data_IF_951252391693
#
_entry.id   IF_951252391693
#
_cell.length_a   1.000
_cell.length_b   1.000
_cell.length_c   1.000
_cell.angle_alpha   90.00
_cell.angle_beta   90.00
_cell.angle_gamma   90.00
#
_symmetry.space_group_name_H-M   'P 1'
#
loop_
_entity.id
_entity.type
_entity.pdbx_description
1 polymer ?
#
# COMPACT_ATOMS: atom_id res chain seq x y z
N UNK A 1 -60.76 24.61 31.37
CA UNK A 1 -61.11 25.46 30.37
C UNK A 1 -60.26 25.27 29.01
N UNK A 2 -61.21 25.38 28.13
CA UNK A 2 -60.97 25.59 26.52
C UNK A 2 -59.75 25.71 26.12
N UNK A 3 -60.37 23.99 24.74
CA UNK A 3 -59.41 23.64 23.76
C UNK A 3 -59.63 24.92 23.12
N UNK A 4 -58.52 25.37 21.93
CA UNK A 4 -59.15 25.45 20.15
C UNK A 4 -57.90 25.04 19.57
N UNK A 5 -58.85 24.15 18.64
CA UNK A 5 -58.02 23.41 17.39
C UNK A 5 -58.21 24.56 16.36
N UNK A 6 -57.05 24.53 15.59
CA UNK A 6 -57.46 24.83 13.93
C UNK A 6 -56.06 24.14 13.11
N UNK A 7 -56.59 23.31 12.61
CA UNK A 7 -56.16 22.65 11.32
C UNK A 7 -55.82 23.81 10.18
N UNK A 8 -54.53 23.87 10.07
CA UNK A 8 -54.34 24.77 8.19
C UNK A 8 -53.84 23.72 7.33
N UNK A 9 -54.59 23.46 6.60
CA UNK A 9 -54.19 22.76 5.02
C UNK A 9 -53.23 23.75 4.62
N UNK A 10 -51.49 23.30 4.37
CA UNK A 10 -50.76 23.33 3.28
C UNK A 10 -51.10 22.90 1.96
N UNK A 11 -50.86 23.63 0.32
CA UNK A 11 -51.18 23.41 -0.52
C UNK A 11 -49.96 22.68 -1.42
N UNK A 12 -50.58 21.70 -2.15
CA UNK A 12 -50.15 21.10 -2.93
C UNK A 12 -49.24 21.92 -4.08
N UNK A 13 -47.95 21.64 -3.67
CA UNK A 13 -47.33 22.18 -5.44
C UNK A 13 -46.96 21.15 -6.11
N UNK A 14 -47.58 20.94 -6.95
CA UNK A 14 -46.98 20.81 -8.75
C UNK A 14 -45.63 21.32 -8.66
N UNK A 15 -44.46 20.30 -9.11
CA UNK A 15 -43.62 20.44 -9.77
C UNK A 15 -42.77 19.88 -9.71
N UNK A 16 -42.71 19.39 -11.51
CA UNK A 16 -41.95 18.53 -12.15
C UNK A 16 -40.56 17.78 -11.13
N UNK A 17 -40.61 16.97 -11.70
CA UNK A 17 -39.56 15.77 -11.75
C UNK A 17 -38.41 16.32 -12.20
N UNK A 18 -37.32 16.35 -11.36
CA UNK A 18 -36.25 16.81 -12.83
C UNK A 18 -35.72 15.78 -13.38
N UNK A 19 -35.21 15.91 -14.63
CA UNK A 19 -34.62 15.03 -15.65
C UNK A 19 -33.72 13.79 -15.05
N UNK A 20 -34.30 12.36 -15.37
CA UNK A 20 -32.90 11.57 -14.73
C UNK A 20 -31.84 11.68 -15.72
N UNK A 21 -31.80 12.54 -16.15
CA UNK A 21 -30.41 12.82 -17.62
C UNK A 21 -28.83 12.72 -16.42
N UNK A 22 -27.96 11.53 -16.13
CA UNK A 22 -27.23 11.35 -16.27
C UNK A 22 -25.87 11.93 -15.31
N UNK A 23 -26.07 11.73 -13.70
CA UNK A 23 -25.06 11.42 -13.12
C UNK A 23 -24.04 10.40 -13.55
N UNK A 24 -23.68 10.08 -14.58
CA UNK A 24 -22.55 9.36 -14.76
C UNK A 24 -21.30 9.55 -14.63
N UNK A 25 -20.94 8.94 -12.90
CA UNK A 25 -19.91 9.26 -12.60
C UNK A 25 -18.97 8.25 -13.03
N UNK A 26 -17.82 8.94 -13.66
CA UNK A 26 -16.95 8.20 -14.24
C UNK A 26 -16.29 8.10 -13.57
N UNK A 27 -16.53 6.23 -12.97
CA UNK A 27 -15.38 5.20 -12.30
C UNK A 27 -14.49 5.32 -12.84
N UNK A 28 -13.61 6.16 -12.62
CA UNK A 28 -12.52 5.77 -13.37
C UNK A 28 -11.64 4.32 -13.25
N UNK A 29 -10.93 4.02 -14.67
CA UNK A 29 -10.61 3.05 -14.98
C UNK A 29 -9.76 2.15 -14.10
N UNK A 30 -9.11 3.03 -13.13
CA UNK A 30 -8.39 2.54 -11.71
C UNK A 30 -9.12 1.88 -11.05
N UNK A 31 -10.75 2.32 -11.03
CA UNK A 31 -11.84 2.04 -10.27
C UNK A 31 -11.88 0.43 -10.03
N UNK A 32 -12.34 0.08 -12.22
CA UNK A 32 -13.00 -1.19 -12.35
C UNK A 32 -11.16 -1.73 -12.19
N UNK A 33 -10.66 -1.96 -12.10
CA UNK A 33 -8.97 -2.82 -11.66
C UNK A 33 -9.13 -3.24 -11.21
N UNK A 34 -9.29 -2.44 -9.86
CA UNK A 34 -9.43 -2.84 -8.05
C UNK A 34 -10.65 -3.34 -8.19
N UNK A 35 -12.06 -3.78 -8.69
CA UNK A 35 -13.04 -4.30 -8.49
C UNK A 35 -12.58 -5.76 -8.93
N UNK A 36 -12.04 -5.90 -10.17
CA UNK A 36 -11.98 -7.15 -11.24
C UNK A 36 -11.37 -7.66 -10.24
N UNK A 37 -9.67 -7.20 -9.27
CA UNK A 37 -8.82 -7.67 -8.66
C UNK A 37 -9.22 -8.35 -7.31
N UNK A 38 -10.44 -7.64 -6.96
CA UNK A 38 -10.99 -8.31 -5.62
C UNK A 38 -11.46 -9.43 -6.03
N UNK A 39 -12.38 -9.60 -7.12
CA UNK A 39 -13.81 -11.15 -7.44
C UNK A 39 -11.97 -12.53 -7.88
N UNK A 40 -10.98 -11.82 -8.29
CA UNK A 40 -10.16 -12.74 -9.11
C UNK A 40 -9.12 -13.40 -7.94
N UNK A 41 -9.04 -12.32 -6.77
CA UNK A 41 -8.16 -12.55 -5.68
C UNK A 41 -9.05 -13.67 -4.53
N UNK A 42 -10.58 -13.74 -4.50
CA UNK A 42 -11.15 -14.75 -3.71
C UNK A 42 -11.34 -15.90 -4.82
N UNK A 43 -10.91 -16.24 -5.93
CA UNK A 43 -11.12 -17.57 -6.38
C UNK A 43 -10.28 -18.22 -6.95
N UNK A 44 -9.07 -18.12 -5.74
CA UNK A 44 -7.64 -19.08 -5.48
C UNK A 44 -7.72 -19.73 -4.00
N UNK A 45 -8.74 -19.32 -3.01
CA UNK A 45 -8.93 -19.55 -1.93
C UNK A 45 -8.91 -20.95 -1.83
N UNK A 46 -9.04 -22.23 -1.24
CA UNK A 46 -9.27 -23.34 -0.76
C UNK A 46 -10.10 -23.44 -0.18
N UNK A 47 -11.16 -23.91 -0.80
CA UNK A 47 -12.59 -24.58 -0.06
C UNK A 47 -12.94 -24.32 1.74
N UNK A 48 -12.02 -24.52 1.69
CA UNK A 48 -11.69 -24.91 3.02
C UNK A 48 -10.80 -23.91 4.33
N UNK A 49 -9.86 -23.03 3.44
CA UNK A 49 -8.78 -22.52 4.01
C UNK A 49 -9.33 -20.83 4.22
N UNK A 50 -9.06 -20.12 5.51
CA UNK A 50 -9.61 -18.34 4.99
C UNK A 50 -7.99 -17.66 5.61
N UNK A 51 -7.75 -16.81 5.21
CA UNK A 51 -6.40 -16.14 5.26
C UNK A 51 -6.60 -14.65 4.40
N UNK A 52 -5.88 -13.83 5.98
CA UNK A 52 -5.63 -12.44 5.48
C UNK A 52 -4.82 -11.92 6.66
N UNK A 53 -3.81 -11.69 5.66
CA UNK A 53 -2.48 -11.28 6.39
C UNK A 53 -2.34 -9.53 6.11
N UNK A 54 -2.51 -8.51 6.72
CA UNK A 54 -2.40 -7.49 6.20
C UNK A 54 -0.88 -7.13 6.47
N UNK A 55 0.04 -6.43 5.62
CA UNK A 55 1.50 -5.69 6.11
C UNK A 55 1.75 -4.39 5.44
N UNK A 56 2.30 -3.63 5.80
CA UNK A 56 2.78 -2.52 5.92
C UNK A 56 4.19 -2.59 5.46
N UNK A 57 4.61 -2.17 4.13
CA UNK A 57 5.64 -2.32 3.31
C UNK A 57 6.39 -2.05 3.02
N UNK A 58 7.74 -1.20 3.05
CA UNK A 58 8.59 -0.07 3.08
C UNK A 58 9.79 -0.49 2.49
N UNK A 59 10.39 0.57 1.44
CA UNK A 59 11.77 -0.23 1.06
C UNK A 59 12.30 1.12 0.50
N UNK A 60 13.45 1.37 0.20
CA UNK A 60 14.25 2.49 -0.33
C UNK A 60 15.14 2.35 -1.63
N UNK A 61 15.26 3.33 -2.20
CA UNK A 61 16.23 3.24 -3.52
C UNK A 61 17.34 3.07 -2.49
N UNK A 62 18.47 2.80 -3.78
CA UNK A 62 20.09 2.66 -3.61
C UNK A 62 20.56 3.91 -2.66
N UNK A 63 20.90 3.76 -1.79
CA UNK A 63 21.86 5.06 -1.00
C UNK A 63 20.51 5.97 -0.36
N UNK A 64 19.56 5.65 -0.40
CA UNK A 64 18.27 6.69 0.13
C UNK A 64 18.84 8.21 -0.95
N UNK A 65 18.87 7.51 -2.01
CA UNK A 65 19.02 8.95 -3.01
C UNK A 65 17.74 9.32 -4.07
N UNK A 66 17.23 10.21 -3.65
CA UNK A 66 15.74 11.06 -4.20
C UNK A 66 16.04 10.95 -5.53
N UNK A 67 16.21 9.80 -6.29
CA UNK A 67 15.65 9.48 -8.00
C UNK A 67 14.38 9.59 -8.41
N UNK A 68 13.19 9.34 -8.16
CA UNK A 68 12.16 9.70 -8.67
C UNK A 68 11.40 11.05 -8.63
N UNK A 69 11.53 11.40 -9.44
CA UNK A 69 10.77 12.64 -9.54
C UNK A 69 9.38 12.40 -9.66
N UNK A 70 8.14 13.62 -8.98
CA UNK A 70 6.97 13.03 -9.22
C UNK A 70 6.15 12.49 -10.46
N UNK A 71 6.77 12.63 -11.24
CA UNK A 71 6.07 12.05 -12.90
C UNK A 71 6.49 11.03 -12.78
N UNK A 72 8.12 10.11 -12.31
CA UNK A 72 8.30 8.71 -12.34
C UNK A 72 7.86 8.54 -11.43
N UNK A 73 7.31 8.57 -10.11
CA UNK A 73 6.59 8.45 -8.75
C UNK A 73 5.35 7.86 -9.17
N UNK A 74 4.78 8.53 -10.23
CA UNK A 74 3.37 8.44 -10.56
C UNK A 74 2.81 7.09 -11.27
N UNK A 75 4.28 6.97 -12.38
CA UNK A 75 4.32 6.05 -13.58
C UNK A 75 4.14 4.62 -12.60
N UNK A 76 5.50 4.82 -11.56
CA UNK A 76 5.87 3.71 -10.56
C UNK A 76 4.82 2.91 -9.88
N UNK A 77 4.10 4.05 -9.11
CA UNK A 77 2.86 3.79 -8.53
C UNK A 77 2.07 2.63 -8.91
N UNK A 78 1.50 3.16 -10.74
CA UNK A 78 0.42 2.34 -11.22
C UNK A 78 1.09 1.04 -11.78
N UNK A 79 2.62 1.15 -12.21
CA UNK A 79 3.11 -0.49 -12.27
C UNK A 79 2.99 -0.98 -11.26
N UNK A 80 3.48 -0.39 -10.66
CA UNK A 80 3.01 -1.52 -8.97
C UNK A 80 2.31 -2.20 -8.58
N UNK A 81 1.07 -1.51 -8.34
CA UNK A 81 -0.46 -1.87 -8.53
C UNK A 81 -0.59 -2.99 -9.85
N UNK A 82 -0.35 -2.21 -11.00
CA UNK A 82 -0.28 -2.94 -11.95
C UNK A 82 0.30 -4.62 -11.73
N UNK A 83 1.77 -4.61 -11.45
CA UNK A 83 2.34 -6.27 -11.00
C UNK A 83 1.74 -6.68 -10.21
N UNK A 84 0.92 -6.50 -9.00
CA UNK A 84 0.63 -7.36 -7.87
C UNK A 84 -0.50 -7.51 -8.47
N UNK A 85 -1.75 -6.70 -9.50
CA UNK A 85 -2.83 -7.57 -9.81
C UNK A 85 -2.34 -8.68 -10.82
N UNK A 86 -1.29 -8.64 -11.91
CA UNK A 86 -0.62 -9.81 -12.70
C UNK A 86 -0.14 -10.94 -11.52
N UNK A 87 0.08 -10.84 -10.38
CA UNK A 87 0.78 -11.66 -9.10
C UNK A 87 -0.32 -12.28 -8.55
N UNK A 88 -1.45 -12.03 -8.69
CA UNK A 88 -2.15 -12.03 -7.73
C UNK A 88 -2.37 -11.65 -6.16
N UNK A 89 -1.52 -10.64 -5.83
CA UNK A 89 -1.63 -9.84 -5.21
C UNK A 89 -2.22 -8.65 -4.47
N UNK A 90 -2.95 -8.98 -3.30
CA UNK A 90 -3.96 -7.85 -3.23
C UNK A 90 -2.99 -6.74 -2.40
N UNK A 91 -3.49 -5.54 -3.58
CA UNK A 91 -2.33 -3.90 -2.80
C UNK A 91 -3.62 -2.86 -2.25
N UNK A 92 -3.64 -2.30 -1.18
CA UNK A 92 -4.60 -1.72 -1.04
C UNK A 92 -4.54 -0.47 -1.34
N UNK A 93 -2.87 -0.05 -1.11
CA UNK A 93 -2.87 1.06 -2.02
C UNK A 93 -1.07 1.42 -1.48
N UNK A 94 -0.09 1.99 -2.70
CA UNK A 94 1.20 2.49 -2.45
C UNK A 94 1.28 3.95 -2.90
N UNK A 95 2.40 4.36 -2.09
CA UNK A 95 2.44 5.57 -2.54
C UNK A 95 4.17 5.43 -2.16
N UNK A 96 4.53 6.19 -3.93
CA UNK A 96 5.80 6.38 -4.29
C UNK A 96 6.06 7.73 -3.91
N UNK A 97 7.09 7.88 -3.07
CA UNK A 97 7.79 9.27 -2.41
C UNK A 97 9.50 8.67 -3.40
N UNK A 98 9.97 10.46 -3.57
CA UNK A 98 11.19 10.17 -4.14
C UNK A 98 12.86 9.11 -3.84
N UNK A 99 12.54 8.79 -2.59
CA UNK A 99 13.79 7.89 -2.47
C UNK A 99 13.06 6.65 -1.86
N UNK A 100 12.06 6.19 -1.93
CA UNK A 100 11.46 5.24 -1.11
C UNK A 100 9.52 5.06 -1.36
N UNK A 101 9.08 3.94 -0.81
CA UNK A 101 7.82 3.44 -1.25
C UNK A 101 6.94 2.74 0.04
N UNK A 102 5.92 3.27 0.13
CA UNK A 102 5.47 2.38 1.14
C UNK A 102 4.27 1.55 0.81
N UNK A 103 3.62 0.48 0.95
CA UNK A 103 2.50 0.17 0.47
C UNK A 103 1.65 -0.91 1.32
N UNK A 104 0.63 -0.97 1.10
CA UNK A 104 -0.47 -1.93 2.38
C UNK A 104 -1.13 -3.26 1.02
N UNK A 105 -0.28 -4.16 1.63
CA UNK A 105 -0.38 -5.55 0.85
C UNK A 105 -1.02 -6.62 1.74
N UNK A 106 -2.11 -7.44 1.41
CA UNK A 106 -2.65 -8.52 1.87
C UNK A 106 -1.28 -9.70 0.94
N UNK A 107 -0.76 -10.44 1.77
CA UNK A 107 0.02 -11.47 1.57
C UNK A 107 -0.49 -12.68 1.12
N UNK A 108 -0.93 -13.11 0.32
CA UNK A 108 -0.86 -14.39 -0.59
C UNK A 108 -0.66 -15.59 0.27
N UNK A 109 -1.77 -16.62 0.74
CA UNK A 109 -0.69 -17.81 1.79
C UNK A 109 0.41 -18.46 0.42
N UNK A 110 0.42 -18.85 -0.65
CA UNK A 110 1.59 -19.42 -1.33
C UNK A 110 2.68 -18.34 -1.58
N UNK A 111 2.93 -17.40 -1.05
CA UNK A 111 3.67 -16.23 -1.29
C UNK A 111 4.62 -16.33 0.15
N UNK A 112 6.09 -16.47 0.22
CA UNK A 112 6.96 -15.64 1.62
C UNK A 112 6.98 -13.87 1.11
N UNK A 113 7.09 -13.48 2.33
CA UNK A 113 7.67 -12.38 2.46
C UNK A 113 9.15 -12.09 1.41
N UNK A 114 9.69 -12.59 1.27
CA UNK A 114 10.88 -12.68 0.48
C UNK A 114 11.13 -12.34 -0.74
N UNK A 115 10.22 -13.58 -1.35
CA UNK A 115 9.48 -13.88 -2.73
C UNK A 115 8.80 -12.49 -3.12
N UNK A 116 8.10 -12.48 -1.96
CA UNK A 116 7.35 -10.72 -2.47
C UNK A 116 8.06 -9.71 -3.01
N UNK A 117 8.83 -9.57 -1.74
CA UNK A 117 10.07 -8.28 -2.06
C UNK A 117 10.75 -8.31 -3.08
N UNK A 118 11.36 -9.70 -3.19
CA UNK A 118 12.21 -9.69 -4.68
C UNK A 118 11.01 -9.82 -5.88
N UNK A 119 9.94 -9.85 -6.11
CA UNK A 119 9.16 -9.43 -7.13
C UNK A 119 8.87 -7.89 -6.92
N UNK A 120 8.34 -7.21 -6.30
CA UNK A 120 8.38 -6.22 -6.40
C UNK A 120 9.68 -5.10 -6.85
N UNK A 121 10.51 -5.51 -6.02
CA UNK A 121 11.36 -5.05 -6.09
C UNK A 121 12.78 -5.31 -7.66
N UNK A 122 12.38 -6.62 -7.71
CA UNK A 122 12.86 -6.72 -9.27
C UNK A 122 12.34 -6.38 -10.10
N UNK A 123 11.03 -6.44 -10.58
CA UNK A 123 10.26 -5.93 -11.72
C UNK A 123 10.57 -4.79 -12.08
N UNK A 124 10.23 -3.83 -10.70
CA UNK A 124 9.62 -2.23 -10.64
C UNK A 124 11.20 -1.86 -10.98
N UNK A 125 12.71 -2.40 -10.57
CA UNK A 125 13.62 -1.65 -10.95
C UNK A 125 14.28 -2.35 -12.16
N UNK A 126 14.05 -3.39 -12.80
CA UNK A 126 14.00 -3.50 -14.44
C UNK A 126 12.98 -2.61 -14.96
N UNK A 127 12.20 -2.45 -14.80
CA UNK A 127 10.91 -1.45 -15.28
C UNK A 127 11.44 0.19 -15.72
N UNK A 128 11.66 0.42 -14.57
CA UNK A 128 12.27 2.08 -14.19
C UNK A 128 13.67 1.98 -15.20
N UNK A 129 14.07 1.38 -15.32
CA UNK A 129 15.03 1.21 -16.30
C UNK A 129 15.18 1.26 -17.88
N UNK A 130 14.55 0.26 -17.82
CA UNK A 130 13.88 0.18 -19.62
C UNK A 130 12.88 1.26 -20.12
N UNK A 131 12.00 2.10 -18.76
CA UNK A 131 11.57 3.51 -19.37
C UNK A 131 12.24 4.45 -19.28
N UNK A 132 13.25 4.20 -18.96
CA UNK A 132 14.40 5.41 -18.53
C UNK A 132 13.72 6.41 -17.60
N UNK A 133 13.47 5.83 -16.60
CA UNK A 133 12.41 6.94 -15.87
C UNK A 133 13.10 7.90 -14.77
N UNK A 134 14.49 7.62 -14.44
CA UNK A 134 15.47 8.28 -13.92
C UNK A 134 17.22 8.38 -14.72
N UNK A 135 17.90 9.32 -14.20
CA UNK A 135 19.07 9.53 -15.27
C UNK A 135 20.31 7.91 -14.68
N UNK A 136 20.90 7.25 -15.64
CA UNK A 136 21.28 6.16 -15.56
C UNK A 136 20.92 4.97 -14.60
N UNK A 137 21.68 4.26 -14.25
CA UNK A 137 21.08 3.24 -13.66
C UNK A 137 20.25 3.15 -12.67
N UNK A 138 19.46 2.75 -12.27
CA UNK A 138 18.38 2.72 -11.60
C UNK A 138 18.11 1.64 -10.43
N UNK A 139 18.30 1.67 -9.15
CA UNK A 139 18.72 -0.16 -8.11
C UNK A 139 17.95 0.52 -6.61
N UNK A 140 17.58 -0.64 -6.54
CA UNK A 140 16.69 -0.06 -4.93
C UNK A 140 17.78 -0.93 -3.78
N UNK A 141 17.76 -0.62 -2.56
CA UNK A 141 18.72 -0.37 -1.25
C UNK A 141 18.34 -2.29 -1.32
N UNK A 142 19.57 -2.94 -0.11
CA UNK A 142 19.67 -3.90 -0.16
C UNK A 142 18.11 -4.37 0.74
N UNK A 143 17.83 -3.67 1.99
CA UNK A 143 16.75 -3.98 2.90
C UNK A 143 15.42 -3.69 2.70
N UNK A 144 14.49 -3.56 3.33
CA UNK A 144 13.10 -3.56 3.55
C UNK A 144 12.73 -3.79 4.99
N UNK A 145 11.68 -2.90 4.92
CA UNK A 145 10.90 -3.26 6.21
C UNK A 145 9.34 -3.66 5.96
N UNK A 146 8.53 -4.68 7.14
CA UNK A 146 7.61 -5.28 7.19
C UNK A 146 7.08 -5.59 8.62
N UNK A 147 5.64 -4.64 8.48
CA UNK A 147 5.41 -4.39 9.71
C UNK A 147 3.78 -5.13 9.46
N UNK A 148 3.45 -6.01 10.85
CA UNK A 148 1.86 -6.35 10.69
C UNK A 148 1.14 -5.13 10.99
N UNK A 149 -0.37 -5.57 9.97
CA UNK A 149 -1.38 -4.73 10.39
C UNK A 149 -2.58 -5.39 10.42
N UNK A 150 -2.89 -5.08 11.97
CA UNK A 150 -4.60 -5.98 12.04
C UNK A 150 -5.46 -5.27 11.46
N UNK A 151 -6.76 -6.12 11.13
CA UNK A 151 -7.80 -5.77 10.75
C UNK A 151 -8.59 -4.68 10.58
N UNK A 152 -7.98 -4.35 11.85
CA UNK A 152 -8.89 -2.81 12.34
C UNK A 152 -8.37 -1.85 12.45
N UNK A 153 -6.89 -2.11 11.88
CA UNK A 153 -5.91 -0.74 12.09
C UNK A 153 -5.24 -0.70 10.29
N UNK A 154 -5.97 -1.50 9.11
CA UNK A 154 -5.87 -1.10 8.02
C UNK A 154 -6.78 0.12 7.53
N UNK A 155 -7.67 0.98 7.70
CA UNK A 155 -7.52 1.95 7.05
C UNK A 155 -6.98 3.01 7.70
N UNK A 156 -6.58 2.89 9.03
CA UNK A 156 -5.44 4.20 9.39
C UNK A 156 -4.29 4.10 8.45
N UNK A 157 -3.74 2.80 8.62
CA UNK A 157 -2.81 2.98 7.81
C UNK A 157 -2.63 3.32 6.17
N UNK A 158 -3.94 3.05 5.90
CA UNK A 158 -4.14 3.45 4.08
C UNK A 158 -4.27 4.93 4.22
N UNK A 159 -4.67 5.77 4.78
CA UNK A 159 -4.99 6.77 5.01
C UNK A 159 -3.33 7.25 5.81
N UNK A 160 -2.72 7.22 6.50
CA UNK A 160 -1.49 7.36 6.78
C UNK A 160 -0.09 7.31 5.37
N UNK A 161 -0.27 5.96 4.71
CA UNK A 161 0.35 5.85 3.02
C UNK A 161 -0.18 7.05 2.37
N UNK A 162 -1.64 7.76 2.00
CA UNK A 162 -1.93 8.39 1.52
C UNK A 162 -1.39 10.13 1.46
N UNK A 163 -1.08 9.77 3.12
CA UNK A 163 -0.86 11.32 3.55
C UNK A 163 0.80 11.63 3.29
N UNK A 164 1.57 10.97 2.90
CA UNK A 164 3.02 10.97 2.93
C UNK A 164 3.51 12.06 2.69
N UNK A 165 3.31 12.54 1.23
CA UNK A 165 3.25 13.92 0.68
C UNK A 165 3.79 14.84 2.50
N UNK A 166 2.42 14.94 3.43
CA UNK A 166 2.26 15.58 4.06
C UNK A 166 3.41 15.66 5.26
N UNK A 167 3.28 14.01 5.64
CA UNK A 167 4.71 13.93 6.34
C UNK A 167 5.57 13.52 6.12
N UNK A 168 6.77 13.79 4.87
CA UNK A 168 7.69 13.79 4.65
C UNK A 168 8.20 15.35 4.35
N UNK A 169 6.92 16.31 4.65
CA UNK A 169 7.58 17.38 4.93
C UNK A 169 8.02 18.16 6.30
N UNK A 170 7.45 17.09 7.38
CA UNK A 170 8.22 16.91 8.48
C UNK A 170 9.54 16.32 9.16
N UNK A 171 9.51 14.86 8.34
CA UNK A 171 10.77 13.94 9.06
C UNK A 171 11.11 13.01 7.98
N UNK A 172 12.40 12.88 7.94
CA UNK A 172 12.87 12.34 6.60
C UNK A 172 12.05 10.42 6.76
N UNK A 173 13.18 9.81 5.48
CA UNK A 173 12.30 8.33 5.60
C UNK A 173 13.32 7.53 6.67
N UNK A 174 14.54 7.91 7.04
CA UNK A 174 15.68 7.37 8.15
C UNK A 174 15.20 7.64 9.67
N UNK A 175 14.68 8.87 10.10
CA UNK A 175 13.45 9.10 11.31
C UNK A 175 12.22 8.18 11.02
N UNK A 176 11.32 8.22 10.15
CA UNK A 176 10.64 7.51 10.28
C UNK A 176 10.37 5.96 10.28
N UNK A 177 11.48 5.38 9.46
CA UNK A 177 11.46 3.91 9.44
C UNK A 177 12.27 3.80 10.90
N UNK A 178 12.84 4.47 11.77
CA UNK A 178 13.37 4.17 13.03
C UNK A 178 12.33 3.85 14.22
N UNK A 179 11.31 4.77 14.07
CA UNK A 179 9.99 5.04 14.81
C UNK A 179 9.52 3.37 13.97
N UNK A 180 9.04 3.21 13.34
CA UNK A 180 8.38 1.65 13.36
C UNK A 180 9.32 0.87 13.69
N UNK A 181 10.94 0.51 13.11
CA UNK A 181 11.22 -0.61 14.20
C UNK A 181 11.05 0.19 15.13
N UNK A 182 11.38 0.53 15.89
CA UNK A 182 11.19 0.75 17.79
C UNK A 182 9.80 0.48 17.94
N UNK A 183 8.69 0.67 17.19
CA UNK A 183 7.14 0.72 17.92
C UNK A 183 7.11 -1.08 17.82
N UNK A 184 7.63 -1.75 16.57
CA UNK A 184 7.48 -2.60 17.07
C UNK A 184 8.34 -3.48 17.67
N UNK A 185 9.05 -2.93 18.45
CA UNK A 185 10.25 -3.97 19.35
C UNK A 185 11.40 -3.88 18.71
N UNK A 186 11.49 -3.84 17.80
CA UNK A 186 13.03 -4.01 16.79
C UNK A 186 14.14 -3.59 17.30
N UNK A 187 15.22 -3.73 17.10
CA UNK A 187 16.60 -2.74 17.37
C UNK A 187 16.97 -2.11 15.90
N UNK A 188 16.85 -1.13 15.90
CA UNK A 188 17.38 -0.06 14.94
C UNK A 188 19.06 -0.26 14.74
N UNK A 189 19.64 -0.82 13.17
CA UNK A 189 20.68 -1.04 12.62
C UNK A 189 21.01 -0.20 11.75
N UNK A 190 22.27 0.82 11.95
CA UNK A 190 23.19 1.44 11.11
C UNK A 190 23.57 0.47 10.15
N UNK A 191 23.16 1.05 8.61
CA UNK A 191 23.55 0.56 7.38
C UNK A 191 25.19 0.15 7.47
N UNK A 192 25.66 0.95 8.13
CA UNK A 192 27.34 1.23 8.51
C UNK A 192 27.95 0.36 9.46
N UNK A 193 27.25 -0.49 10.26
CA UNK A 193 27.88 -1.95 10.74
C UNK A 193 27.45 -2.87 10.23
N UNK A 194 28.46 -3.48 9.09
CA UNK A 194 28.54 -4.93 8.83
C UNK A 194 28.75 -5.99 10.18
N UNK A 195 28.15 -5.82 11.20
CA UNK A 195 27.66 -7.14 12.25
C UNK A 195 28.41 -7.85 11.29
N UNK A 196 28.76 -8.61 11.67
CA UNK A 196 29.50 -10.50 11.24
C UNK A 196 28.45 -10.94 12.12
N UNK A 197 27.20 -10.99 11.22
CA UNK A 197 26.42 -12.17 11.65
C UNK A 197 27.23 -13.40 12.97
N UNK A 198 27.19 -13.63 14.30
CA UNK A 198 27.50 -14.89 14.52
C UNK A 198 26.66 -16.45 14.31
N UNK A 199 26.96 -16.60 13.81
CA UNK A 199 26.39 -18.47 13.27
C UNK A 199 25.17 -18.28 14.54
N UNK A 200 23.89 -18.67 14.06
CA UNK A 200 22.90 -19.27 15.29
C UNK A 200 23.54 -20.71 15.55
N UNK A 201 23.45 -20.61 16.92
CA UNK A 201 23.83 -22.10 18.15
C UNK A 201 23.11 -23.17 17.19
N UNK A 202 24.19 -23.89 16.78
CA UNK A 202 23.68 -25.43 16.60
C UNK A 202 22.19 -25.91 17.03
N UNK A 203 21.58 -26.61 16.56
CA UNK A 203 20.54 -26.95 17.69
C UNK A 203 20.69 -28.37 18.20
N UNK A 204 20.93 -28.32 19.35
CA UNK A 204 21.26 -29.86 19.91
C UNK A 204 20.98 -31.55 19.12
N UNK A 205 21.82 -32.22 19.04
CA UNK A 205 21.32 -33.44 18.43
C UNK A 205 20.29 -34.44 19.11
N UNK A 206 19.28 -34.80 17.87
CA UNK A 206 18.05 -34.89 18.10
C UNK A 206 18.68 -36.29 19.21
N UNK A 207 17.69 -36.48 20.15
CA UNK A 207 17.71 -37.49 21.55
C UNK A 207 17.16 -39.28 20.99
#
# INVERSE_FOLDING_TARGET
MQRITQSQAVPALNGARPDDSECKIRVSTVSRLVFLSLAAYTSRMSLHSYSRVWLHVVWATLERRPLLSKNAAAKLSQELTRYAVAKDIYMKINYVNPDHVHALIDLPTGLSIEEMMQHFKGSSSHWINQNGLVPGKFGWGRGYGVFSVSHSGVDEVAKYIAEQEEHHRKRSYSEELKLFVERYGLKWRDDKTVETVEPLPTPPPPR
#
